data_IF_295968548736
#
_entry.id   IF_295968548736
#
_cell.length_a   1.000
_cell.length_b   1.000
_cell.length_c   1.000
_cell.angle_alpha   90.00
_cell.angle_beta   90.00
_cell.angle_gamma   90.00
#
_symmetry.space_group_name_H-M   'P 1'
#
loop_
_entity.id
_entity.type
_entity.pdbx_description
1 polymer ?
#
# COMPACT_ATOMS: atom_id res chain seq x y z
N UNK A 1 9.10 75.68 -44.14
CA UNK A 1 10.02 74.40 -43.87
C UNK A 1 9.15 73.49 -42.76
N UNK A 2 9.28 72.49 -42.89
CA UNK A 2 8.22 71.54 -42.14
C UNK A 2 9.36 70.79 -40.75
N UNK A 3 8.10 70.79 -39.73
CA UNK A 3 8.56 69.99 -38.44
C UNK A 3 8.80 68.45 -38.68
N UNK A 4 10.17 68.02 -38.01
CA UNK A 4 10.00 66.71 -38.29
C UNK A 4 9.65 66.27 -36.56
N UNK A 5 8.15 66.01 -36.15
CA UNK A 5 8.26 64.89 -35.42
C UNK A 5 8.46 63.86 -35.12
N UNK A 6 9.31 63.04 -34.01
CA UNK A 6 10.18 61.72 -33.86
C UNK A 6 9.04 61.04 -33.25
N UNK A 7 7.82 60.33 -33.78
CA UNK A 7 7.01 59.36 -32.98
C UNK A 7 8.22 58.81 -32.10
N UNK A 8 7.60 58.19 -30.87
CA UNK A 8 7.30 57.15 -30.54
C UNK A 8 6.44 56.94 -29.35
N UNK A 9 5.24 56.68 -29.52
CA UNK A 9 4.15 56.32 -29.04
C UNK A 9 4.01 55.00 -29.14
N UNK A 10 3.39 53.99 -28.22
CA UNK A 10 2.90 52.84 -28.21
C UNK A 10 3.96 51.67 -28.58
N UNK A 11 3.82 51.03 -27.29
CA UNK A 11 2.66 49.34 -26.86
C UNK A 11 3.26 49.36 -25.75
N UNK A 12 2.58 49.64 -24.58
CA UNK A 12 2.30 49.11 -23.22
C UNK A 12 1.46 47.76 -23.49
N UNK A 13 1.92 46.73 -24.61
CA UNK A 13 1.12 45.09 -24.51
C UNK A 13 1.24 44.64 -23.39
N UNK A 14 0.34 44.44 -22.95
CA UNK A 14 0.47 43.27 -21.64
C UNK A 14 0.84 41.92 -22.54
N UNK A 15 2.05 41.44 -21.91
CA UNK A 15 2.33 40.03 -22.32
C UNK A 15 1.87 39.30 -21.62
N UNK A 16 0.97 38.01 -22.42
CA UNK A 16 0.32 36.65 -21.70
C UNK A 16 1.67 36.10 -21.07
N UNK A 17 1.59 35.22 -20.09
CA UNK A 17 2.58 34.73 -19.56
C UNK A 17 2.62 33.70 -20.49
N UNK A 18 3.63 33.15 -21.56
CA UNK A 18 3.95 31.59 -21.56
C UNK A 18 3.33 30.66 -20.48
N UNK A 19 2.19 29.90 -20.97
CA UNK A 19 1.83 28.72 -19.75
C UNK A 19 2.73 27.25 -20.90
N UNK A 20 3.47 26.91 -20.04
CA UNK A 20 4.09 25.51 -20.53
C UNK A 20 3.01 24.55 -21.04
N UNK A 21 3.13 23.58 -22.43
CA UNK A 21 2.12 22.83 -22.81
C UNK A 21 2.58 21.59 -21.99
N UNK A 22 3.49 21.82 -21.34
CA UNK A 22 3.52 20.47 -20.11
C UNK A 22 3.23 20.82 -18.55
N UNK A 23 3.44 22.08 -18.63
CA UNK A 23 2.77 22.79 -17.03
C UNK A 23 1.43 21.87 -16.65
N UNK A 24 1.20 20.61 -16.13
CA UNK A 24 0.09 19.71 -15.79
C UNK A 24 -0.68 21.00 -14.79
N UNK A 25 -2.05 20.17 -14.55
CA UNK A 25 -3.00 20.64 -14.11
C UNK A 25 -2.16 20.18 -12.28
N UNK A 26 -2.23 21.44 -11.16
CA UNK A 26 -2.09 21.85 -9.76
C UNK A 26 -2.54 20.16 -9.33
N UNK A 27 -1.97 19.60 -8.09
CA UNK A 27 -2.31 18.23 -7.45
C UNK A 27 -3.22 18.94 -6.43
N UNK A 28 -4.56 18.92 -6.91
CA UNK A 28 -5.43 19.27 -5.66
C UNK A 28 -5.92 17.88 -4.40
N UNK A 29 -6.51 18.45 -3.14
CA UNK A 29 -6.45 17.70 -2.12
C UNK A 29 -7.15 16.53 -2.86
N UNK A 30 -8.21 17.09 -3.36
CA UNK A 30 -9.44 15.96 -3.85
C UNK A 30 -8.33 14.94 -4.82
N UNK A 31 -7.57 15.24 -5.65
CA UNK A 31 -7.01 14.36 -6.04
C UNK A 31 -5.96 13.21 -5.26
N UNK A 32 -5.29 13.40 -3.97
CA UNK A 32 -4.77 13.06 -3.31
C UNK A 32 -5.96 12.31 -2.55
N UNK A 33 -6.77 12.57 -2.24
CA UNK A 33 -8.21 11.47 -1.58
C UNK A 33 -8.46 10.40 -2.08
N UNK A 34 -8.34 10.95 -3.49
CA UNK A 34 -8.72 9.78 -4.31
C UNK A 34 -7.36 9.09 -5.08
N UNK A 35 -6.46 8.97 -4.50
CA UNK A 35 -5.09 8.46 -4.86
C UNK A 35 -4.86 6.91 -4.35
N UNK A 36 -4.33 6.21 -5.54
CA UNK A 36 -3.96 5.18 -4.86
C UNK A 36 -2.57 5.01 -5.23
N UNK A 37 -1.96 4.02 -4.20
CA UNK A 37 -0.66 3.72 -3.85
C UNK A 37 -0.19 2.51 -5.27
N UNK A 38 0.68 2.93 -5.76
CA UNK A 38 1.36 2.19 -7.12
C UNK A 38 2.97 1.37 -7.16
N UNK A 39 2.98 0.58 -7.70
CA UNK A 39 4.89 0.25 -7.66
C UNK A 39 4.79 -0.45 -8.97
N UNK A 40 5.36 0.40 -9.99
CA UNK A 40 5.27 0.34 -11.14
C UNK A 40 3.56 -0.07 -11.73
N UNK A 41 3.05 -1.13 -12.55
CA UNK A 41 1.96 -1.68 -12.59
C UNK A 41 0.79 -1.98 -11.46
N UNK A 42 1.76 -2.16 -9.95
CA UNK A 42 1.08 -3.27 -8.94
C UNK A 42 0.53 -1.96 -8.59
N UNK A 43 -1.09 -1.92 -8.06
CA UNK A 43 -1.57 -1.24 -6.80
C UNK A 43 -1.39 -2.31 -5.26
N UNK A 44 -0.49 -1.17 -4.66
CA UNK A 44 -0.09 -1.59 -3.00
C UNK A 44 -1.80 -1.08 -1.92
N UNK A 45 -1.83 -1.98 -1.68
CA UNK A 45 -2.83 -1.68 -0.54
C UNK A 45 -2.45 -1.43 1.08
N UNK A 46 -2.68 -0.54 1.63
CA UNK A 46 -1.87 -0.83 2.81
C UNK A 46 -2.79 -1.56 3.98
N UNK A 47 -2.27 -2.40 4.48
CA UNK A 47 -2.94 -3.79 5.25
C UNK A 47 -2.02 -4.81 5.38
N UNK A 48 -2.51 -5.84 6.61
CA UNK A 48 -1.79 -7.15 6.41
C UNK A 48 -1.84 -7.85 5.55
N UNK A 49 -0.56 -8.48 4.74
CA UNK A 49 -0.56 -9.13 3.48
C UNK A 49 -1.35 -10.32 3.78
N UNK A 50 -1.90 -10.46 1.69
CA UNK A 50 -3.43 -11.22 1.93
C UNK A 50 -2.31 -11.98 2.23
N UNK A 51 -3.34 -12.84 3.41
CA UNK A 51 -2.80 -14.58 4.08
C UNK A 51 -2.38 -15.49 2.96
N UNK A 52 -1.29 -15.73 2.41
CA UNK A 52 -0.91 -16.36 1.67
C UNK A 52 -1.77 -17.63 1.30
N UNK A 53 -1.45 -18.37 0.06
CA UNK A 53 -2.41 -19.36 -0.45
C UNK A 53 -2.87 -20.09 0.39
N UNK A 54 -2.23 -20.61 1.07
CA UNK A 54 -2.83 -21.65 2.69
C UNK A 54 -2.80 -21.06 3.76
N UNK A 55 -3.54 -20.20 4.50
CA UNK A 55 -3.86 -19.49 5.87
C UNK A 55 -3.96 -20.94 6.88
N UNK A 56 -3.66 -20.67 8.32
CA UNK A 56 -4.42 -21.45 9.00
C UNK A 56 -5.35 -21.77 9.64
N UNK A 57 -6.34 -22.63 9.30
CA UNK A 57 -8.22 -22.18 9.71
C UNK A 57 -7.94 -22.20 11.21
N UNK A 58 -9.11 -21.36 11.77
CA UNK A 58 -9.42 -21.92 13.37
C UNK A 58 -10.80 -22.50 13.14
N UNK A 59 -10.31 -24.18 13.74
CA UNK A 59 -10.96 -24.69 13.93
C UNK A 59 -11.85 -24.93 15.42
N UNK A 60 -12.61 -25.61 15.79
CA UNK A 60 -13.07 -26.01 17.37
C UNK A 60 -13.05 -27.57 17.31
N UNK A 61 -11.62 -27.86 18.26
CA UNK A 61 -11.55 -29.33 18.43
C UNK A 61 -11.61 -28.89 20.00
N UNK A 62 -11.88 -30.79 20.72
CA UNK A 62 -11.77 -31.26 21.67
C UNK A 62 -10.69 -32.05 22.18
N UNK A 63 -10.08 -31.84 23.19
CA UNK A 63 -8.72 -32.30 23.14
C UNK A 63 -8.81 -32.95 24.50
N UNK A 64 -8.07 -34.03 24.79
CA UNK A 64 -8.13 -34.57 26.23
C UNK A 64 -7.51 -33.44 27.21
N UNK A 65 -7.96 -33.62 28.17
CA UNK A 65 -7.03 -32.52 29.45
C UNK A 65 -5.73 -32.83 29.99
N UNK A 66 -4.95 -33.88 30.18
CA UNK A 66 -4.23 -34.24 30.24
C UNK A 66 -3.05 -33.76 29.51
N UNK A 67 -3.51 -34.28 27.84
CA UNK A 67 -2.81 -33.85 26.55
C UNK A 67 -2.68 -32.10 26.35
N UNK A 68 -3.63 -30.74 26.93
CA UNK A 68 -3.76 -30.19 27.00
C UNK A 68 -2.43 -29.17 27.73
N UNK A 69 -2.81 -29.74 29.21
CA UNK A 69 -1.96 -29.78 30.44
C UNK A 69 -0.60 -29.51 29.74
N UNK A 70 -0.29 -30.57 29.20
CA UNK A 70 1.28 -31.19 28.62
C UNK A 70 1.73 -30.25 27.89
N UNK A 71 1.06 -29.80 26.68
CA UNK A 71 1.56 -28.52 25.83
C UNK A 71 1.63 -27.38 26.53
N UNK A 72 0.60 -27.10 27.92
CA UNK A 72 0.14 -25.61 28.28
C UNK A 72 1.47 -25.00 29.36
N UNK A 73 2.44 -26.57 29.99
CA UNK A 73 3.17 -26.95 30.15
C UNK A 73 4.51 -26.43 29.62
N UNK A 74 4.68 -26.52 28.00
CA UNK A 74 5.80 -26.18 27.38
C UNK A 74 5.93 -24.63 27.38
N UNK A 75 4.73 -23.79 27.57
CA UNK A 75 5.20 -22.55 27.96
C UNK A 75 4.50 -21.75 26.79
N UNK A 76 5.12 -20.72 26.23
CA UNK A 76 5.23 -19.75 24.96
C UNK A 76 5.54 -20.54 24.00
N UNK A 77 4.20 -20.59 22.76
CA UNK A 77 4.16 -21.30 21.73
C UNK A 77 3.33 -22.63 21.73
N UNK A 78 3.15 -23.61 23.07
CA UNK A 78 2.65 -24.45 22.68
C UNK A 78 1.58 -24.76 21.57
N UNK A 79 0.73 -23.86 21.28
CA UNK A 79 0.04 -23.83 20.22
C UNK A 79 0.53 -24.48 18.89
N UNK A 80 1.63 -23.76 18.97
CA UNK A 80 2.70 -23.85 17.23
C UNK A 80 3.27 -25.45 17.85
N UNK A 81 3.34 -25.76 18.76
CA UNK A 81 4.05 -27.06 18.82
C UNK A 81 3.42 -27.98 18.48
N UNK A 82 1.91 -28.00 19.28
CA UNK A 82 1.11 -29.19 18.95
C UNK A 82 0.35 -29.57 17.28
N UNK A 83 0.32 -28.03 16.81
CA UNK A 83 0.55 -27.81 15.17
C UNK A 83 1.40 -28.69 14.51
N UNK A 84 2.68 -28.84 15.08
CA UNK A 84 4.28 -29.34 14.28
C UNK A 84 4.07 -30.96 14.72
N UNK A 85 3.49 -31.05 15.89
CA UNK A 85 3.68 -32.38 15.77
C UNK A 85 2.75 -32.95 15.54
N UNK A 86 1.55 -32.23 15.08
CA UNK A 86 0.07 -33.03 14.04
C UNK A 86 0.50 -33.31 12.90
N UNK A 87 1.16 -32.32 12.69
CA UNK A 87 1.99 -32.21 10.98
C UNK A 87 3.23 -33.84 11.20
N UNK A 88 3.96 -33.77 12.12
CA UNK A 88 4.72 -35.03 11.67
C UNK A 88 4.04 -36.13 12.01
N UNK A 89 3.38 -36.56 12.51
CA UNK A 89 2.45 -37.96 12.73
C UNK A 89 1.23 -37.94 11.62
N UNK A 90 1.07 -36.82 10.79
CA UNK A 90 0.19 -36.89 9.62
C UNK A 90 1.60 -36.60 8.67
N UNK A 91 3.11 -36.61 8.60
CA UNK A 91 3.70 -36.58 7.21
C UNK A 91 3.53 -35.95 6.63
N UNK A 92 3.02 -34.40 7.01
CA UNK A 92 3.10 -33.38 6.44
C UNK A 92 3.89 -32.82 6.35
N UNK A 93 4.87 -32.01 5.30
CA UNK A 93 5.69 -31.00 5.02
C UNK A 93 5.53 -30.14 5.98
N UNK A 94 6.78 -29.79 6.64
CA UNK A 94 7.25 -28.38 7.11
C UNK A 94 6.81 -27.35 6.35
N UNK A 95 6.17 -25.81 6.41
CA UNK A 95 5.49 -25.06 6.60
C UNK A 95 6.63 -24.02 6.58
#
# INVERSE_FOLDING_TARGET
MPERKKSSSIISGKRRPWVDPDDGPELTDAMLDRAVFRDGDKVIRRGRPPLGDKPKSSVTLRLDVDVLEAYRALGAGWQTQINADLRRVRKLKKA
#
